data_IF_735110717967
#
_entry.id   IF_735110717967
#
_cell.length_a   1.000
_cell.length_b   1.000
_cell.length_c   1.000
_cell.angle_alpha   90.00
_cell.angle_beta   90.00
_cell.angle_gamma   90.00
#
_symmetry.space_group_name_H-M   'P 1'
#
loop_
_entity.id
_entity.type
_entity.pdbx_description
1 polymer ?
#
# COMPACT_ATOMS: atom_id res chain seq x y z
N UNK A 1 -29.08 1.75 1.32
CA UNK A 1 -28.31 2.83 0.65
C UNK A 1 -28.66 2.15 -0.82
N UNK A 2 -28.69 3.00 -1.61
CA UNK A 2 -29.59 2.62 -2.99
C UNK A 2 -28.52 2.57 -4.08
N UNK A 3 -27.01 2.54 -3.77
CA UNK A 3 -26.37 2.28 -5.00
C UNK A 3 -25.93 1.03 -4.91
N UNK A 4 -25.95 0.69 -6.24
CA UNK A 4 -25.31 -0.81 -6.64
C UNK A 4 -23.83 -0.84 -6.29
N UNK A 5 -22.62 -2.19 -6.80
CA UNK A 5 -21.98 -2.54 -6.20
C UNK A 5 -20.61 -1.61 -7.26
N UNK A 6 -21.37 -1.12 -8.62
CA UNK A 6 -21.03 -0.61 -9.54
C UNK A 6 -20.48 1.04 -9.55
N UNK A 7 -21.23 1.61 -8.22
CA UNK A 7 -21.14 2.76 -7.57
C UNK A 7 -22.49 3.69 -8.47
N UNK A 8 -23.30 3.53 -9.00
CA UNK A 8 -24.84 3.78 -9.46
C UNK A 8 -25.79 3.61 -9.01
N UNK A 9 -26.37 5.14 -8.51
CA UNK A 9 -27.22 4.98 -7.56
C UNK A 9 -28.28 4.62 -8.10
N UNK A 10 -28.90 3.68 -7.89
CA UNK A 10 -30.20 2.88 -8.12
C UNK A 10 -31.38 4.24 -8.45
N UNK A 11 -31.66 5.08 -6.96
CA UNK A 11 -32.78 5.85 -6.90
C UNK A 11 -32.75 6.82 -7.88
N UNK A 12 -31.56 7.36 -9.00
CA UNK A 12 -31.70 8.05 -9.90
C UNK A 12 -31.68 7.42 -11.23
N UNK A 13 -32.09 6.42 -11.19
CA UNK A 13 -32.12 5.16 -12.71
C UNK A 13 -33.83 4.91 -13.00
N UNK A 14 -33.87 5.75 -14.36
CA UNK A 14 -35.16 5.83 -14.85
C UNK A 14 -35.80 4.40 -14.55
N UNK A 15 -35.05 2.86 -15.09
CA UNK A 15 -35.66 1.76 -14.95
C UNK A 15 -36.47 1.21 -13.68
N UNK A 16 -35.85 2.04 -12.39
CA UNK A 16 -36.25 2.18 -11.09
C UNK A 16 -37.29 2.83 -10.92
N UNK A 17 -37.47 3.99 -11.45
CA UNK A 17 -38.33 5.30 -11.09
C UNK A 17 -39.66 4.30 -11.77
N UNK A 18 -39.62 3.99 -12.64
CA UNK A 18 -40.68 2.95 -13.93
C UNK A 18 -40.94 1.82 -12.76
N UNK A 19 -40.23 1.27 -11.99
CA UNK A 19 -40.58 -0.19 -11.25
C UNK A 19 -40.74 -0.79 -12.00
N UNK A 20 -39.19 -1.30 -12.98
CA UNK A 20 -39.26 -2.23 -13.65
C UNK A 20 -37.96 -3.19 -13.20
N UNK A 21 -36.97 -2.26 -11.80
CA UNK A 21 -36.02 -2.71 -11.47
C UNK A 21 -35.83 -2.23 -10.09
N UNK A 22 -34.93 -2.20 -9.51
CA UNK A 22 -34.91 -2.37 -7.96
C UNK A 22 -33.54 -1.96 -7.71
N UNK A 23 -33.21 -1.61 -6.34
CA UNK A 23 -31.78 -1.51 -5.90
C UNK A 23 -31.00 -2.53 -5.91
N UNK A 24 -30.04 -2.60 -6.23
CA UNK A 24 -29.10 -3.52 -6.31
C UNK A 24 -28.04 -3.70 -4.65
N UNK A 25 -28.44 -2.89 -4.48
CA UNK A 25 -27.20 -2.44 -2.89
C UNK A 25 -25.80 -2.83 -3.46
N UNK A 26 -25.04 -3.04 -1.93
CA UNK A 26 -23.68 -3.00 -2.16
C UNK A 26 -23.67 -5.05 -1.64
N UNK A 27 -22.60 -5.34 -2.69
CA UNK A 27 -22.46 -6.37 -2.97
C UNK A 27 -22.52 -7.68 -1.89
N UNK A 28 -21.85 -7.03 -0.66
CA UNK A 28 -21.41 -7.77 0.79
C UNK A 28 -22.64 -7.62 1.39
N UNK A 29 -24.31 -7.34 1.09
CA UNK A 29 -25.19 -7.03 1.87
C UNK A 29 -26.29 -8.20 1.31
N UNK A 30 -27.34 -8.78 2.30
CA UNK A 30 -28.45 -9.54 1.69
C UNK A 30 -29.59 -8.71 -0.14
N UNK A 31 -29.30 -7.47 0.22
CA UNK A 31 -29.74 -6.89 -0.74
C UNK A 31 -29.35 -7.60 -2.17
N UNK A 32 -28.02 -7.73 -2.63
CA UNK A 32 -27.18 -8.12 -3.67
C UNK A 32 -27.94 -9.51 -3.87
N UNK A 33 -27.73 -10.94 -3.12
CA UNK A 33 -28.68 -11.75 -2.80
C UNK A 33 -30.39 -11.78 -3.38
N UNK A 34 -30.94 -11.50 -3.17
CA UNK A 34 -32.08 -10.72 -3.31
C UNK A 34 -32.59 -10.40 -4.39
N UNK A 35 -31.82 -9.39 -5.14
CA UNK A 35 -31.05 -8.73 -6.66
C UNK A 35 -31.25 -9.78 -7.75
N UNK A 36 -29.85 -10.55 -7.27
CA UNK A 36 -29.76 -11.57 -8.14
C UNK A 36 -30.64 -12.71 -8.14
N UNK A 37 -31.09 -13.12 -7.08
CA UNK A 37 -32.06 -14.17 -7.95
C UNK A 37 -33.36 -13.67 -8.56
N UNK A 38 -33.88 -12.25 -8.01
CA UNK A 38 -34.62 -11.72 -8.75
C UNK A 38 -34.41 -11.67 -10.46
N UNK A 39 -33.16 -10.93 -10.57
CA UNK A 39 -32.60 -11.07 -12.04
C UNK A 39 -32.74 -12.27 -12.80
N UNK A 40 -32.47 -13.41 -12.28
CA UNK A 40 -31.98 -14.40 -13.17
C UNK A 40 -33.81 -15.08 -13.29
N UNK A 41 -34.59 -15.46 -12.29
CA UNK A 41 -36.35 -15.50 -12.35
C UNK A 41 -36.61 -14.68 -13.40
N UNK A 42 -36.12 -13.38 -13.66
CA UNK A 42 -37.20 -12.58 -14.55
C UNK A 42 -36.74 -12.13 -15.37
N UNK A 43 -35.28 -11.99 -16.07
CA UNK A 43 -34.18 -11.84 -17.36
C UNK A 43 -33.69 -12.96 -17.65
N UNK A 44 -33.52 -14.06 -17.16
CA UNK A 44 -32.92 -15.12 -17.48
C UNK A 44 -31.39 -15.13 -17.24
N UNK A 45 -31.23 -14.20 -16.93
CA UNK A 45 -29.48 -13.96 -16.29
C UNK A 45 -29.13 -12.96 -15.38
N UNK A 46 -27.73 -12.48 -14.77
CA UNK A 46 -27.97 -11.89 -14.14
C UNK A 46 -26.79 -9.98 -14.17
N UNK A 47 -26.99 -9.37 -13.40
CA UNK A 47 -25.17 -8.11 -13.74
C UNK A 47 -23.83 -9.50 -13.32
N UNK A 48 -23.23 -9.10 -14.00
CA UNK A 48 -21.57 -9.96 -13.49
C UNK A 48 -21.07 -9.21 -12.37
N UNK A 49 -21.47 -7.47 -12.64
CA UNK A 49 -20.56 -6.95 -11.63
C UNK A 49 -21.22 -6.96 -10.42
N UNK A 50 -22.37 -7.25 -10.06
CA UNK A 50 -22.96 -7.34 -9.19
C UNK A 50 -22.90 -8.70 -8.20
N UNK A 51 -22.74 -10.20 -9.07
CA UNK A 51 -22.53 -11.15 -8.76
C UNK A 51 -21.22 -11.63 -8.22
N UNK A 52 -20.14 -10.79 -8.97
CA UNK A 52 -19.13 -10.97 -8.66
C UNK A 52 -18.71 -10.37 -7.27
N UNK A 53 -19.11 -9.20 -7.18
CA UNK A 53 -19.19 -8.32 -5.60
C UNK A 53 -19.88 -8.98 -4.36
N UNK A 54 -21.06 -9.64 -4.92
CA UNK A 54 -21.17 -10.40 -4.07
C UNK A 54 -20.98 -11.85 -3.33
N UNK A 55 -20.07 -12.07 -4.22
CA UNK A 55 -19.39 -13.49 -4.06
C UNK A 55 -18.06 -13.10 -3.39
N UNK A 56 -17.13 -12.17 -4.26
CA UNK A 56 -15.87 -11.65 -3.04
C UNK A 56 -16.59 -10.62 -1.77
N UNK A 57 -17.43 -10.41 -1.22
CA UNK A 57 -17.94 -9.75 -0.33
C UNK A 57 -18.03 -8.01 -0.42
N UNK A 58 -17.26 -7.79 -1.72
CA UNK A 58 -17.20 -5.97 -1.85
C UNK A 58 -18.53 -5.61 -1.98
N UNK A 59 -18.06 -4.40 -1.35
CA UNK A 59 -19.49 -3.61 -1.18
C UNK A 59 -19.66 -2.59 -2.55
N UNK A 60 -18.39 -1.72 -2.32
CA UNK A 60 -18.19 -0.82 -3.99
C UNK A 60 -16.98 -1.29 -4.60
N UNK A 61 -17.27 -1.56 -6.03
CA UNK A 61 -16.13 -1.66 -6.50
C UNK A 61 -15.27 -0.72 -6.35
N UNK A 62 -15.89 0.46 -6.45
CA UNK A 62 -14.92 2.08 -6.72
C UNK A 62 -14.52 2.40 -5.48
N UNK A 63 -14.86 1.67 -4.69
CA UNK A 63 -14.57 2.33 -2.97
C UNK A 63 -13.33 0.72 -2.61
N UNK A 64 -13.93 -0.16 -2.92
CA UNK A 64 -14.29 -1.21 -1.94
C UNK A 64 -13.05 -2.30 -2.50
N UNK A 65 -12.85 -2.30 -3.94
CA UNK A 65 -12.42 -3.29 -4.79
C UNK A 65 -11.06 -2.56 -5.14
N UNK A 66 -9.96 -3.72 -4.42
CA UNK A 66 -8.60 -3.09 -5.07
C UNK A 66 -8.24 -3.56 -6.75
N UNK A 67 -9.02 -4.79 -7.31
CA UNK A 67 -9.31 -5.15 -8.87
C UNK A 67 -9.20 -3.62 -10.03
N UNK A 68 -10.64 -3.22 -9.18
CA UNK A 68 -10.95 -2.04 -9.94
C UNK A 68 -9.90 -0.80 -10.33
N UNK A 69 -9.71 -0.90 -11.58
CA UNK A 69 -10.72 -1.18 -12.68
C UNK A 69 -10.25 -2.64 -13.00
N UNK A 70 -11.28 -3.17 -13.05
CA UNK A 70 -11.15 -4.44 -13.41
C UNK A 70 -11.30 -4.89 -14.88
N UNK A 71 -11.43 -6.01 -15.77
CA UNK A 71 -12.10 -6.55 -16.95
C UNK A 71 -13.34 -6.82 -16.67
N UNK A 72 -14.25 -6.68 -15.88
CA UNK A 72 -15.33 -6.56 -15.72
C UNK A 72 -16.19 -5.33 -15.91
N UNK A 73 -15.31 -3.77 -15.96
CA UNK A 73 -15.76 -2.80 -16.86
C UNK A 73 -15.37 -2.43 -17.82
N UNK A 74 -15.59 -2.68 -18.85
CA UNK A 74 -15.47 -2.72 -20.02
C UNK A 74 -16.38 -0.85 -20.44
N UNK A 75 -17.12 -0.93 -21.26
CA UNK A 75 -18.06 0.37 -21.79
C UNK A 75 -18.97 0.58 -20.80
N UNK A 76 -19.66 -0.12 -19.90
CA UNK A 76 -20.50 0.00 -18.96
C UNK A 76 -20.23 -0.36 -17.62
N UNK A 77 -20.37 0.84 -16.35
CA UNK A 77 -21.19 2.12 -16.78
C UNK A 77 -20.28 2.89 -16.80
N UNK A 78 -18.95 3.18 -16.79
CA UNK A 78 -17.48 3.84 -17.02
C UNK A 78 -17.35 3.68 -18.68
N UNK A 79 -16.59 5.26 -18.62
CA UNK A 79 -15.91 5.23 -20.19
C UNK A 79 -14.82 4.77 -19.69
N UNK A 80 -13.87 4.33 -20.55
CA UNK A 80 -12.61 3.77 -21.18
C UNK A 80 -11.46 4.90 -20.28
N UNK A 81 -11.93 6.41 -20.45
CA UNK A 81 -11.23 7.59 -20.23
C UNK A 81 -11.26 7.43 -18.76
N UNK A 82 -12.67 7.20 -18.14
CA UNK A 82 -12.72 7.16 -16.48
C UNK A 82 -11.86 5.73 -16.13
N UNK A 83 -12.25 4.73 -16.90
CA UNK A 83 -11.46 3.35 -16.25
C UNK A 83 -9.90 4.00 -16.44
N UNK A 84 -9.15 4.80 -16.87
CA UNK A 84 -7.74 5.02 -17.62
C UNK A 84 -7.39 5.54 -16.39
N UNK A 85 -8.28 6.89 -16.05
CA UNK A 85 -8.28 7.91 -15.69
C UNK A 85 -8.13 7.03 -13.69
N UNK A 86 -8.84 6.17 -13.12
CA UNK A 86 -8.86 5.45 -12.21
C UNK A 86 -7.46 4.26 -11.75
N UNK A 87 -7.08 3.94 -13.15
CA UNK A 87 -6.06 3.06 -13.17
C UNK A 87 -4.97 4.09 -13.14
N UNK A 88 -4.44 5.06 -13.53
CA UNK A 88 -3.52 6.42 -13.41
C UNK A 88 -3.82 6.85 -11.75
N UNK A 89 -4.86 6.62 -11.06
CA UNK A 89 -4.96 7.28 -9.56
C UNK A 89 -4.77 6.28 -8.55
N UNK A 90 -4.95 5.25 -9.19
CA UNK A 90 -4.84 3.96 -7.79
C UNK A 90 -3.49 2.92 -7.92
N UNK A 91 -3.02 3.37 -9.13
CA UNK A 91 -1.90 2.39 -9.37
C UNK A 91 -0.57 3.86 -9.46
N UNK A 92 0.13 3.87 -8.41
CA UNK A 92 1.35 4.51 -7.98
C UNK A 92 1.26 6.00 -7.44
N UNK A 93 -0.06 5.95 -6.40
CA UNK A 93 -0.47 7.54 -6.12
C UNK A 93 -1.34 7.07 -4.71
N UNK A 94 -1.36 6.22 -4.11
CA UNK A 94 -1.77 6.41 -3.05
C UNK A 94 -0.33 7.16 -1.89
N UNK A 95 -0.88 8.70 -1.52
CA UNK A 95 -0.22 9.15 -0.62
C UNK A 95 0.93 9.87 -1.13
N UNK A 96 1.27 10.55 -2.66
CA UNK A 96 2.16 11.37 -2.98
C UNK A 96 1.68 12.79 -2.21
N UNK A 97 1.30 13.47 -1.04
CA UNK A 97 0.58 14.74 -0.93
C UNK A 97 1.87 14.24 0.57
N UNK A 98 2.61 15.17 0.57
CA UNK A 98 3.67 14.89 2.11
C UNK A 98 2.69 15.04 3.20
N UNK A 99 2.55 15.66 4.56
CA UNK A 99 2.06 15.71 5.40
C UNK A 99 1.15 16.86 5.14
N UNK A 100 1.73 17.86 4.97
CA UNK A 100 1.28 19.58 4.49
C UNK A 100 0.40 19.46 3.25
N UNK A 101 0.25 18.69 3.21
CA UNK A 101 -1.07 18.56 1.69
C UNK A 101 -0.28 18.93 0.38
N UNK A 102 1.19 19.11 0.34
CA UNK A 102 1.97 19.19 -0.95
C UNK A 102 2.24 17.85 -1.53
N UNK A 103 3.10 18.27 -2.57
CA UNK A 103 3.80 17.22 -3.29
C UNK A 103 5.42 16.78 -2.82
N UNK A 104 5.21 15.88 -2.54
CA UNK A 104 6.79 15.69 -2.24
C UNK A 104 8.06 15.64 -3.43
N UNK A 105 8.70 16.78 -3.11
CA UNK A 105 9.34 17.12 -4.12
C UNK A 105 11.34 16.21 -4.41
N UNK A 106 11.66 16.17 -4.84
CA UNK A 106 13.05 15.67 -5.25
C UNK A 106 13.76 15.87 -3.92
N UNK A 107 14.33 15.31 -3.71
CA UNK A 107 14.93 15.40 -2.24
C UNK A 107 16.57 16.09 -2.80
N UNK A 108 17.17 17.36 -3.23
CA UNK A 108 18.14 17.50 -3.85
C UNK A 108 19.52 17.54 -2.74
N UNK A 109 18.89 18.48 -1.80
CA UNK A 109 19.80 18.21 -0.53
C UNK A 109 20.28 16.76 -0.15
N UNK A 110 19.39 15.81 -0.17
CA UNK A 110 20.27 14.50 0.45
C UNK A 110 21.34 14.02 -0.32
N UNK A 111 21.26 14.46 -1.53
CA UNK A 111 22.37 13.87 -2.50
C UNK A 111 24.05 14.83 -2.45
N UNK A 112 23.12 16.00 -2.28
CA UNK A 112 24.49 16.93 -1.86
C UNK A 112 25.13 16.42 -0.60
N UNK A 113 24.14 16.00 0.18
CA UNK A 113 25.22 15.71 1.37
C UNK A 113 25.65 14.24 1.48
N UNK A 114 25.24 13.55 0.59
CA UNK A 114 25.82 11.98 0.61
C UNK A 114 26.74 12.06 -0.07
N UNK A 115 27.30 12.93 -1.55
CA UNK A 115 28.20 13.41 -2.08
C UNK A 115 29.25 13.52 -1.42
N UNK A 116 29.32 14.14 -0.16
CA UNK A 116 30.48 14.57 1.36
C UNK A 116 30.62 12.95 1.68
N UNK A 117 30.22 12.26 1.97
CA UNK A 117 30.86 11.07 2.98
C UNK A 117 31.55 10.20 1.86
N UNK A 118 32.05 9.70 2.79
CA UNK A 118 33.03 8.09 2.01
C UNK A 118 31.44 6.94 1.74
N UNK A 119 31.60 6.82 0.68
CA UNK A 119 30.75 5.56 0.12
C UNK A 119 30.98 3.98 0.57
N UNK A 120 32.31 4.08 1.38
CA UNK A 120 32.74 2.73 1.66
C UNK A 120 32.22 2.63 3.25
N UNK A 121 32.03 3.88 3.65
CA UNK A 121 31.45 3.93 5.10
C UNK A 121 30.20 3.41 4.91
N UNK A 122 29.52 4.16 4.26
CA UNK A 122 28.11 4.58 4.48
C UNK A 122 27.60 2.84 3.60
N UNK A 123 28.31 1.96 3.19
CA UNK A 123 28.49 0.80 2.27
C UNK A 123 27.97 -0.06 3.86
N UNK A 124 29.25 -0.52 4.42
CA UNK A 124 29.53 -0.95 5.54
C UNK A 124 28.55 -0.62 6.63
N UNK A 125 28.07 0.54 6.74
CA UNK A 125 27.25 1.01 7.91
C UNK A 125 25.75 0.26 7.95
N UNK A 126 25.38 0.67 6.76
CA UNK A 126 24.02 0.56 5.89
C UNK A 126 23.65 -1.32 5.68
N UNK A 127 24.66 -1.90 5.33
CA UNK A 127 24.96 -3.32 5.21
C UNK A 127 24.34 -3.39 3.51
N UNK A 128 25.43 -2.56 3.13
CA UNK A 128 24.96 -2.43 1.37
C UNK A 128 26.29 -2.70 0.64
N UNK A 129 25.84 -3.55 -0.70
CA UNK A 129 27.44 -3.63 -1.23
C UNK A 129 27.70 -2.30 -2.21
N UNK A 130 28.82 -1.87 -2.34
CA UNK A 130 29.31 -0.74 -3.16
C UNK A 130 29.83 -1.41 -4.75
N UNK A 131 29.53 -1.44 -5.73
CA UNK A 131 29.52 -1.78 -7.06
C UNK A 131 30.76 -0.57 -7.84
N UNK A 132 31.49 -1.04 -7.98
CA UNK A 132 32.79 0.01 -8.51
C UNK A 132 32.67 1.53 -7.52
N UNK A 133 33.11 2.91 -8.05
CA UNK A 133 33.40 3.61 -7.22
C UNK A 133 32.16 4.48 -6.78
N UNK A 134 30.89 4.23 -6.87
CA UNK A 134 29.88 5.09 -6.64
C UNK A 134 28.48 4.70 -6.99
N UNK A 135 28.29 3.35 -7.15
CA UNK A 135 27.04 2.75 -6.97
C UNK A 135 27.04 1.78 -5.92
N UNK A 136 25.89 1.96 -4.72
CA UNK A 136 25.31 1.17 -3.46
C UNK A 136 24.31 0.50 -4.47
N UNK A 137 24.10 -0.92 -3.90
CA UNK A 137 23.46 -1.91 -3.74
C UNK A 137 22.84 -2.63 -3.21
N UNK A 138 21.66 -2.99 -2.88
CA UNK A 138 20.88 -3.61 -2.11
C UNK A 138 19.64 -4.61 -1.95
N UNK A 139 18.64 -5.43 -1.04
CA UNK A 139 17.82 -5.68 -1.36
C UNK A 139 16.81 -5.11 -0.73
N UNK A 140 15.96 -4.20 -1.32
CA UNK A 140 14.80 -3.55 -0.65
C UNK A 140 13.02 -4.81 -1.17
N UNK A 141 12.58 -5.03 0.06
CA UNK A 141 11.36 -6.17 -0.22
C UNK A 141 12.26 -7.17 -1.14
N UNK A 142 11.60 -7.56 -2.09
CA UNK A 142 12.37 -8.60 -3.21
C UNK A 142 12.78 -7.71 -4.41
N UNK A 143 12.60 -6.64 -4.71
CA UNK A 143 13.59 -6.11 -5.43
C UNK A 143 15.01 -5.73 -5.34
N UNK A 144 15.87 -5.65 -6.10
CA UNK A 144 17.39 -4.91 -6.03
C UNK A 144 16.87 -3.16 -6.17
N UNK A 145 17.84 -2.62 -5.45
CA UNK A 145 18.14 -1.17 -5.48
C UNK A 145 19.11 -0.65 -5.72
N UNK A 146 19.49 0.20 -6.72
CA UNK A 146 21.10 0.61 -7.02
C UNK A 146 20.93 2.31 -7.04
N UNK A 147 21.89 2.72 -6.55
CA UNK A 147 21.96 3.89 -5.48
C UNK A 147 23.27 4.37 -6.52
N UNK A 148 23.25 5.36 -7.67
CA UNK A 148 24.23 6.33 -7.77
C UNK A 148 24.44 7.57 -7.97
N UNK A 149 25.46 7.63 -6.90
CA UNK A 149 25.53 8.43 -6.06
C UNK A 149 26.15 9.79 -7.33
N UNK A 150 26.80 9.44 -7.78
CA UNK A 150 27.43 10.38 -9.25
C UNK A 150 26.62 10.88 -10.25
N UNK A 151 25.16 9.95 -10.51
CA UNK A 151 24.27 10.03 -11.49
C UNK A 151 22.91 11.10 -10.26
N UNK A 152 23.19 11.02 -9.52
CA UNK A 152 21.96 10.87 -8.25
C UNK A 152 20.95 10.38 -8.76
N UNK A 153 20.92 9.38 -9.41
CA UNK A 153 19.97 8.43 -9.77
C UNK A 153 19.51 7.20 -8.82
N UNK A 154 18.62 6.56 -8.39
CA UNK A 154 18.48 5.30 -7.95
C UNK A 154 16.97 4.82 -8.81
N UNK A 155 17.90 3.28 -9.31
CA UNK A 155 17.50 2.51 -10.28
C UNK A 155 16.87 1.58 -9.45
N UNK A 156 15.77 0.78 -10.45
CA UNK A 156 14.99 -0.66 -9.98
C UNK A 156 14.81 -1.39 -11.11
N UNK A 157 15.50 -2.27 -11.22
CA UNK A 157 16.15 -3.21 -12.73
C UNK A 157 14.61 -3.58 -12.80
N UNK A 158 14.00 -4.14 -11.94
CA UNK A 158 12.99 -4.97 -12.57
C UNK A 158 11.42 -3.84 -12.62
N UNK A 159 11.60 -2.42 -12.40
CA UNK A 159 10.86 -1.46 -13.33
C UNK A 159 11.04 -0.54 -14.30
N UNK A 160 10.32 -0.41 -14.97
CA UNK A 160 10.76 0.50 -15.77
C UNK A 160 10.59 1.81 -15.53
N UNK A 161 9.96 2.54 -14.59
CA UNK A 161 9.14 3.50 -13.56
C UNK A 161 10.48 3.73 -12.92
N UNK A 162 10.73 5.31 -12.64
CA UNK A 162 11.74 6.12 -11.64
C UNK A 162 10.78 5.90 -10.57
N UNK A 163 11.85 6.20 -9.30
CA UNK A 163 10.94 5.36 -7.70
C UNK A 163 10.79 6.83 -7.50
N UNK A 164 9.44 6.79 -6.57
CA UNK A 164 8.99 8.03 -6.15
C UNK A 164 9.92 8.83 -4.84
N UNK A 165 9.93 10.25 -5.24
CA UNK A 165 10.21 10.95 -4.50
C UNK A 165 10.47 10.74 -3.08
N UNK A 166 9.30 10.45 -2.21
CA UNK A 166 8.92 9.55 -1.32
C UNK A 166 10.29 8.70 -1.10
N UNK A 167 10.33 7.67 -2.14
CA UNK A 167 10.97 6.40 -2.06
C UNK A 167 12.74 7.20 -1.46
N UNK A 168 12.94 7.85 -2.54
CA UNK A 168 14.44 8.48 -2.78
C UNK A 168 14.88 9.11 -1.27
N UNK A 169 13.73 10.12 -0.59
CA UNK A 169 13.81 10.69 0.56
C UNK A 169 14.28 9.60 1.77
N UNK A 170 13.11 8.22 1.79
CA UNK A 170 14.06 7.27 2.66
C UNK A 170 15.12 6.66 2.59
N UNK A 171 15.25 6.57 1.08
CA UNK A 171 16.79 5.55 0.78
C UNK A 171 18.33 6.61 1.11
N UNK A 172 17.73 8.17 0.30
CA UNK A 172 19.17 8.97 1.07
C UNK A 172 18.81 9.17 2.31
N UNK A 173 17.91 9.92 3.43
CA UNK A 173 17.89 9.57 4.40
C UNK A 173 18.51 8.91 5.24
N UNK A 174 18.65 7.89 5.09
CA UNK A 174 19.23 6.22 5.58
C UNK A 174 20.65 6.37 5.24
N UNK A 175 21.06 6.42 3.93
CA UNK A 175 22.40 6.50 4.16
C UNK A 175 23.48 7.89 3.97
N UNK A 176 22.57 8.83 4.45
CA UNK A 176 22.85 10.28 5.05
C UNK A 176 23.39 10.40 6.07
N UNK A 177 22.28 9.77 7.11
CA UNK A 177 21.86 9.92 9.13
C UNK A 177 22.17 8.62 9.41
N UNK A 178 22.26 7.46 8.91
CA UNK A 178 22.39 6.25 9.47
C UNK A 178 23.94 6.40 10.11
N UNK A 179 23.62 6.11 12.07
CA UNK A 179 24.48 5.78 12.47
C UNK A 179 25.07 4.75 13.00
N UNK A 180 26.34 4.29 12.73
CA UNK A 180 26.64 2.79 13.90
C UNK A 180 26.08 2.42 15.05
N UNK A 181 24.63 1.49 14.90
CA UNK A 181 23.91 1.07 16.00
C UNK A 181 24.11 -0.39 15.93
N UNK A 182 24.09 -0.74 17.41
CA UNK A 182 24.14 -2.07 17.83
C UNK A 182 22.89 -2.79 17.11
N UNK A 183 22.62 -4.16 16.92
CA UNK A 183 20.98 -4.66 16.55
C UNK A 183 20.27 -4.59 18.11
N UNK A 184 19.21 -4.40 17.60
CA UNK A 184 18.42 -4.01 19.31
C UNK A 184 17.12 -5.27 18.77
N UNK A 185 17.22 -6.15 19.74
CA UNK A 185 16.22 -7.32 19.79
C UNK A 185 14.47 -6.02 20.73
N UNK A 186 14.98 -4.95 21.20
CA UNK A 186 13.83 -4.50 21.37
C UNK A 186 12.61 -4.25 20.54
N UNK A 187 11.71 -4.49 20.47
CA UNK A 187 10.69 -3.50 19.53
C UNK A 187 10.00 -2.32 20.24
N UNK A 188 9.71 -1.03 19.53
CA UNK A 188 8.89 -0.08 19.65
C UNK A 188 7.92 0.10 18.51
N UNK A 189 6.76 0.72 18.95
CA UNK A 189 5.86 1.20 18.25
C UNK A 189 6.36 3.26 18.01
N UNK A 190 5.54 3.37 17.04
CA UNK A 190 5.37 4.83 16.73
C UNK A 190 5.20 5.80 17.92
N UNK A 191 4.41 5.61 19.07
CA UNK A 191 4.09 5.63 20.41
C UNK A 191 5.84 6.00 21.50
N UNK A 192 6.33 5.21 20.92
CA UNK A 192 7.34 4.91 21.96
C UNK A 192 9.14 5.71 21.60
N UNK A 193 8.72 6.15 20.14
CA UNK A 193 9.70 6.85 19.79
C UNK A 193 9.91 8.42 20.14
N UNK A 194 11.36 8.88 20.07
CA UNK A 194 11.77 9.76 21.18
C UNK A 194 11.22 11.19 19.96
N UNK A 195 10.52 10.71 18.99
CA UNK A 195 9.86 11.74 18.11
C UNK A 195 8.65 11.51 18.37
N UNK A 196 8.15 10.75 18.96
CA UNK A 196 6.78 10.37 18.99
C UNK A 196 5.74 10.93 18.40
N UNK A 197 5.49 12.52 18.79
CA UNK A 197 4.91 13.84 18.38
C UNK A 197 4.67 13.99 16.93
N UNK A 198 5.85 13.83 16.23
CA UNK A 198 6.15 13.75 14.92
C UNK A 198 4.84 12.92 14.31
N UNK A 199 4.41 12.09 14.79
CA UNK A 199 3.21 11.34 14.26
C UNK A 199 1.91 11.41 14.55
N UNK A 200 1.99 12.51 14.57
CA UNK A 200 0.11 13.22 15.29
C UNK A 200 -0.10 14.19 14.20
N UNK A 201 -1.31 14.86 14.27
CA UNK A 201 -1.71 15.74 13.43
C UNK A 201 -1.97 15.14 12.02
N UNK A 202 -1.21 16.05 11.29
CA UNK A 202 -1.01 15.97 9.89
C UNK A 202 -0.16 14.76 8.66
N UNK A 203 0.49 14.28 10.40
CA UNK A 203 1.38 13.21 9.77
C UNK A 203 1.13 12.07 10.38
N UNK A 204 -0.18 11.77 10.96
CA UNK A 204 -0.37 10.05 11.31
C UNK A 204 -0.78 9.49 10.53
N UNK A 205 -0.26 8.54 10.37
CA UNK A 205 -0.38 7.05 9.83
C UNK A 205 -1.85 6.89 9.70
N UNK A 206 -2.86 7.04 8.26
CA UNK A 206 -3.94 6.48 8.24
C UNK A 206 -4.02 4.76 8.05
N UNK A 207 -4.02 4.45 8.94
CA UNK A 207 -3.35 2.66 9.13
C UNK A 207 -5.42 1.67 8.82
N UNK A 208 -6.20 2.56 9.33
CA UNK A 208 -7.72 2.11 8.98
C UNK A 208 -7.99 1.54 7.73
N UNK A 209 -7.42 2.15 6.76
CA UNK A 209 -7.90 2.05 5.41
C UNK A 209 -6.91 0.17 4.95
N UNK A 210 -6.20 0.07 5.82
CA UNK A 210 -5.00 -1.46 5.77
C UNK A 210 -6.14 -2.34 6.53
N UNK A 211 -5.98 -1.67 7.60
CA UNK A 211 -7.02 -2.27 8.82
C UNK A 211 -8.43 -3.06 8.32
N UNK A 212 -8.95 -2.63 7.43
CA UNK A 212 -9.98 -3.23 6.69
C UNK A 212 -9.88 -3.89 5.25
N UNK A 213 -8.38 -3.82 4.95
CA UNK A 213 -8.47 -4.58 4.08
C UNK A 213 -7.51 -6.12 4.44
N UNK A 214 -7.09 -6.06 5.92
CA UNK A 214 -6.93 -7.58 6.46
C UNK A 214 -8.27 -8.23 6.56
N UNK A 215 -9.35 -7.04 7.41
CA UNK A 215 -10.64 -7.58 8.16
C UNK A 215 -11.19 -8.38 6.89
N UNK A 216 -11.31 -8.13 5.96
CA UNK A 216 -12.00 -8.54 4.60
C UNK A 216 -11.33 -10.01 3.75
N UNK A 217 -10.22 -10.29 4.43
CA UNK A 217 -9.34 -11.55 4.18
C UNK A 217 -8.79 -11.12 2.98
N UNK A 218 -8.34 -9.47 2.40
CA UNK A 218 -8.41 -9.66 0.89
C UNK A 218 -6.40 -9.86 0.97
N UNK A 219 -5.57 -9.67 2.09
CA UNK A 219 -4.66 -9.69 2.04
C UNK A 219 -4.38 -11.33 2.05
N UNK A 220 -3.91 -12.06 1.30
CA UNK A 220 -3.48 -13.21 1.45
C UNK A 220 -1.88 -13.16 1.80
N UNK A 221 -1.90 -14.18 2.84
CA UNK A 221 -0.01 -14.15 3.37
C UNK A 221 0.80 -14.87 2.36
N UNK A 222 0.36 -15.52 1.56
CA UNK A 222 0.90 -16.04 -0.02
C UNK A 222 1.50 -14.82 -0.72
N UNK A 223 0.71 -14.18 -0.82
CA UNK A 223 1.08 -12.70 -1.92
C UNK A 223 2.34 -11.86 -1.07
N UNK A 224 1.99 -11.97 -0.06
CA UNK A 224 2.86 -10.60 0.77
C UNK A 224 4.23 -11.56 1.04
N UNK A 225 4.76 -12.71 1.14
CA UNK A 225 5.52 -13.76 1.04
C UNK A 225 6.49 -13.57 -0.15
N UNK A 226 5.22 -13.80 -0.96
CA UNK A 226 6.03 -14.06 -2.74
C UNK A 226 6.07 -12.88 -3.82
N UNK A 227 5.56 -11.98 -3.01
CA UNK A 227 5.52 -9.85 -3.99
C UNK A 227 6.31 -9.38 -3.00
N UNK A 228 6.21 -9.65 -1.68
CA UNK A 228 7.12 -8.69 -0.90
C UNK A 228 8.07 -9.29 -0.26
N UNK A 229 8.69 -10.51 -0.48
CA UNK A 229 9.17 -10.93 0.51
C UNK A 229 9.22 -11.44 2.23
N UNK A 230 7.89 -10.73 2.39
CA UNK A 230 7.52 -10.83 4.08
C UNK A 230 8.01 -12.07 4.67
N UNK A 231 8.19 -12.09 5.91
CA UNK A 231 7.84 -13.11 6.65
C UNK A 231 6.78 -13.51 7.55
N UNK A 232 6.16 -14.03 8.14
CA UNK A 232 4.86 -14.50 9.15
C UNK A 232 5.58 -14.40 10.16
N UNK A 233 5.09 -13.71 11.01
CA UNK A 233 5.38 -13.79 13.01
C UNK A 233 4.37 -13.72 13.70
N UNK A 234 4.61 -14.55 14.81
CA UNK A 234 3.70 -14.63 15.79
C UNK A 234 3.52 -13.60 16.98
N UNK A 235 2.95 -12.38 16.22
CA UNK A 235 2.38 -11.26 16.87
C UNK A 235 1.30 -10.92 16.76
N UNK A 236 0.51 -10.24 17.70
CA UNK A 236 -1.41 -10.43 17.40
C UNK A 236 -1.78 -11.71 16.82
N UNK A 237 -3.16 -11.19 15.70
CA UNK A 237 -3.64 -12.19 14.95
C UNK A 237 -2.77 -12.32 13.57
N UNK A 238 -2.82 -11.00 13.10
CA UNK A 238 -1.19 -11.49 12.05
C UNK A 238 -0.38 -10.76 11.87
N UNK A 239 0.63 -11.20 11.43
CA UNK A 239 1.87 -10.16 11.87
C UNK A 239 2.45 -10.36 10.48
N UNK A 240 3.55 -9.51 9.89
CA UNK A 240 4.86 -9.60 9.03
C UNK A 240 6.11 -8.99 10.01
N UNK A 241 7.19 -9.23 9.00
CA UNK A 241 8.37 -9.02 9.15
C UNK A 241 8.57 -8.57 7.51
N UNK A 242 9.10 -7.22 7.51
CA UNK A 242 9.41 -6.39 5.60
C UNK A 242 11.06 -6.54 6.03
N UNK A 243 11.49 -6.62 5.42
CA UNK A 243 13.33 -5.90 4.80
C UNK A 243 13.22 -4.76 4.03
N UNK A 244 12.48 -3.78 4.68
CA UNK A 244 12.81 -2.53 3.72
C UNK A 244 13.88 -1.89 3.29
N UNK A 245 14.87 -1.80 4.28
CA UNK A 245 16.09 -1.94 4.29
C UNK A 245 17.06 -3.04 4.28
N UNK A 246 17.98 -2.80 4.53
CA UNK A 246 19.04 -4.27 5.23
C UNK A 246 19.23 -4.10 6.85
N UNK A 247 19.44 -2.70 7.34
CA UNK A 247 19.43 -2.70 8.58
C UNK A 247 17.82 -1.63 9.11
N UNK A 248 16.91 -2.01 8.84
CA UNK A 248 15.85 -1.69 8.59
C UNK A 248 14.31 -2.30 8.76
N UNK A 249 14.29 -3.48 9.55
CA UNK A 249 12.97 -4.44 9.10
C UNK A 249 11.68 -3.74 9.77
N UNK A 250 11.01 -3.52 9.02
CA UNK A 250 9.51 -3.48 9.54
C UNK A 250 9.03 -4.52 9.93
N UNK A 251 8.26 -4.07 11.19
CA UNK A 251 7.17 -5.19 10.95
C UNK A 251 5.67 -4.83 11.44
N UNK A 252 4.32 -5.36 10.52
CA UNK A 252 3.30 -4.85 11.11
C UNK A 252 2.47 -5.78 11.48
N UNK A 253 1.41 -5.50 12.71
CA UNK A 253 1.03 -6.32 13.70
C UNK A 253 -0.16 -5.65 13.63
N UNK A 254 -1.56 -6.80 13.19
CA UNK A 254 -2.99 -6.69 12.82
C UNK A 254 -3.86 -7.44 13.79
N UNK A 255 -4.18 -6.53 14.68
CA UNK A 255 -5.11 -7.55 15.22
C UNK A 255 -6.81 -6.88 14.90
N UNK A 256 -7.79 -8.12 14.71
CA UNK A 256 -9.21 -8.02 14.54
C UNK A 256 -10.07 -7.55 15.48
N UNK A 257 -10.44 -6.70 15.12
CA UNK A 257 -11.57 -6.21 15.86
C UNK A 257 -12.69 -7.11 16.32
N UNK A 258 -13.70 -7.10 17.27
CA UNK A 258 -14.86 -7.34 17.65
C UNK A 258 -15.59 -6.66 17.77
N UNK A 259 -17.06 -6.97 18.65
CA UNK A 259 -18.16 -5.89 18.74
C UNK A 259 -17.87 -5.01 19.45
N UNK A 260 -16.83 -4.61 20.67
CA UNK A 260 -16.36 -3.26 20.84
C UNK A 260 -15.49 -2.32 20.41
N UNK A 261 -14.40 -2.66 19.64
CA UNK A 261 -13.35 -2.45 19.39
C UNK A 261 -12.93 -2.38 17.79
N UNK A 262 -12.78 -1.46 17.31
CA UNK A 262 -12.27 -2.15 15.24
C UNK A 262 -10.96 -2.21 15.43
N UNK A 263 -10.75 -3.18 14.28
CA UNK A 263 -9.28 -3.81 13.92
C UNK A 263 -7.77 -2.23 13.85
N UNK A 264 -6.93 -3.04 14.42
CA UNK A 264 -5.72 -1.74 14.52
C UNK A 264 -4.86 -2.66 13.91
N UNK A 265 -3.93 -1.65 13.17
CA UNK A 265 -2.47 -2.06 12.72
C UNK A 265 -1.43 -0.76 13.40
N UNK A 266 -0.31 -1.98 13.85
CA UNK A 266 0.90 -1.04 14.62
C UNK A 266 1.82 -1.58 13.39
N UNK A 267 2.88 -0.63 13.44
CA UNK A 267 3.84 -0.71 12.70
C UNK A 267 5.45 -0.52 13.88
N UNK A 268 5.55 -1.69 14.21
CA UNK A 268 6.64 -1.64 14.88
C UNK A 268 8.19 -2.06 14.08
N UNK A 269 9.34 -1.79 15.15
CA UNK A 269 10.68 -1.79 14.54
C UNK A 269 11.41 -1.66 15.50
N UNK A 270 13.18 -2.10 15.33
CA UNK A 270 14.22 -2.06 16.74
C UNK A 270 14.79 -1.36 17.20
N UNK A 271 14.43 -1.17 18.13
CA UNK A 271 15.08 0.00 18.87
C UNK A 271 15.77 1.27 18.00
N UNK A 272 16.63 0.58 17.91
CA UNK A 272 17.53 0.99 16.72
C UNK A 272 17.33 1.75 15.76
N UNK A 273 15.97 1.92 15.36
CA UNK A 273 15.71 2.35 14.51
C UNK A 273 15.86 4.10 14.40
N UNK A 274 15.89 4.86 15.27
CA UNK A 274 16.25 6.28 16.09
C UNK A 274 17.48 6.42 15.33
N UNK A 275 18.59 5.76 15.03
CA UNK A 275 19.80 5.90 15.19
C UNK A 275 20.00 5.67 13.57
N UNK A 276 19.26 4.97 12.62
CA UNK A 276 19.12 4.76 11.04
C UNK A 276 18.29 5.26 10.55
N UNK A 277 17.48 5.92 10.52
CA UNK A 277 16.51 7.11 10.39
C UNK A 277 15.70 7.96 10.89
N UNK A 278 15.94 9.62 10.08
CA UNK A 278 14.92 10.24 10.59
C UNK A 278 13.46 10.09 10.88
N UNK A 279 12.72 10.86 11.26
CA UNK A 279 11.36 10.67 11.76
C UNK A 279 10.56 10.61 10.25
N UNK A 280 10.97 11.50 9.63
CA UNK A 280 10.16 11.79 8.18
C UNK A 280 10.15 10.73 7.19
N UNK A 281 11.42 9.61 7.80
CA UNK A 281 12.59 8.71 7.01
C UNK A 281 11.15 7.73 7.20
N UNK A 282 11.39 7.45 8.37
CA UNK A 282 10.06 6.15 9.40
C UNK A 282 9.14 6.42 8.79
N UNK A 283 8.52 7.49 8.30
CA UNK A 283 6.69 7.94 8.16
C UNK A 283 6.80 7.27 6.50
N UNK A 284 7.66 8.10 6.00
CA UNK A 284 7.53 7.13 4.46
C UNK A 284 7.81 6.22 4.14
N UNK A 285 8.70 5.33 5.14
CA UNK A 285 9.20 4.10 5.13
C UNK A 285 7.68 3.22 4.81
N UNK A 286 6.33 3.58 6.02
CA UNK A 286 5.51 3.12 6.47
C UNK A 286 4.49 3.36 5.37
N UNK A 287 4.26 4.14 4.72
CA UNK A 287 3.59 4.87 3.71
C UNK A 287 3.84 3.90 2.39
N UNK A 288 4.93 3.84 2.32
CA UNK A 288 5.62 2.88 0.68
C UNK A 288 5.33 1.50 0.72
N UNK A 289 5.11 0.85 2.43
CA UNK A 289 5.14 -0.53 2.81
C UNK A 289 3.78 -0.59 2.64
N UNK A 290 2.97 -0.16 3.25
CA UNK A 290 1.25 0.25 3.39
C UNK A 290 1.10 -0.33 1.49
N UNK A 291 1.16 1.10 0.87
CA UNK A 291 1.32 1.46 -1.04
C UNK A 291 1.59 -0.57 -1.28
N UNK A 292 2.72 -0.70 -1.50
CA UNK A 292 3.14 -2.24 -1.32
C UNK A 292 2.48 -3.28 -1.15
N UNK A 293 2.13 -3.14 0.23
CA UNK A 293 1.10 -4.41 0.56
C UNK A 293 -0.36 -4.11 -0.14
N UNK A 294 -0.81 -2.87 -0.60
CA UNK A 294 -2.14 -3.23 -1.32
C UNK A 294 -1.62 -2.90 -2.84
N UNK A 295 -0.67 -3.13 -3.11
CA UNK A 295 -0.75 -3.14 -4.59
C UNK A 295 -0.13 -4.86 -4.88
N UNK A 296 1.06 -5.78 -3.46
CA UNK A 296 0.52 -6.85 -3.60
C UNK A 296 -0.78 -7.59 -4.01
N UNK A 297 -1.65 -6.97 -3.44
CA UNK A 297 -2.92 -7.75 -3.49
C UNK A 297 -3.43 -7.65 -4.85
N UNK A 298 -3.45 -6.21 -6.15
CA UNK A 298 -3.73 -6.37 -7.22
C UNK A 298 -3.20 -6.55 -8.07
N UNK A 299 -2.17 -7.24 -7.78
CA UNK A 299 -0.97 -7.85 -8.83
C UNK A 299 -1.52 -9.60 -8.99
N UNK A 300 -1.69 -9.86 -8.18
CA UNK A 300 -1.96 -10.88 -7.29
C UNK A 300 -3.83 -12.24 -7.96
N UNK A 301 -4.22 -11.42 -9.10
CA UNK A 301 -5.35 -12.13 -9.73
C UNK A 301 -5.08 -12.08 -11.06
N UNK A 302 -4.53 -11.69 -12.05
CA UNK A 302 -4.21 -11.66 -13.46
C UNK A 302 -2.84 -12.00 -13.75
N UNK A 303 -3.01 -13.49 -14.18
CA UNK A 303 -2.41 -13.96 -15.14
C UNK A 303 -2.50 -13.30 -16.53
N UNK A 304 -1.38 -12.24 -16.58
CA UNK A 304 -1.34 -11.90 -18.15
C UNK A 304 -0.34 -12.64 -18.87
N UNK A 305 -1.06 -13.27 -20.23
CA UNK A 305 -1.18 -14.06 -20.76
C UNK A 305 -1.06 -12.89 -22.16
#
# INVERSE_FOLDING_TARGET
MATGPCGINCEVCLLNRLGTCSSCGPGGRPEAERKLKAQEKMLGGFCEILKCSHDKKVGYCLSDCLDFPCGLFGEYPYSEAFLAMQRRRRCGHLFILGPNGKIIEEPHHLWDELQRLNLWEVARKCKMDLVGEGILSFQSLKEKVLVDVNKREIYLPLRQRRPSPLFKVVILSHLTYAKPAASSTKFIGLRDLSSSLFFEGTHKIPVSHIAKFFERDMIRKESLEDLLGAEAETMGDISFRFHFLPTVPIWLVYWRGDEDFPSEINFLFSSNVQNLLPPDAIWGAIHILMEAIIHSHIQNPFEIH
#
